data_IF_396069538744
#
_entry.id   IF_396069538744
#
_cell.length_a   1.000
_cell.length_b   1.000
_cell.length_c   1.000
_cell.angle_alpha   90.00
_cell.angle_beta   90.00
_cell.angle_gamma   90.00
#
_symmetry.space_group_name_H-M   'P 1'
#
loop_
_entity.id
_entity.type
_entity.pdbx_description
1 polymer ?
#
# COMPACT_ATOMS: atom_id res chain seq x y z
N UNK A 1 37.27 52.42 13.34
CA UNK A 1 38.29 50.71 13.30
C UNK A 1 37.48 49.78 13.45
N UNK A 2 37.22 49.33 12.02
CA UNK A 2 36.47 47.93 12.23
C UNK A 2 36.66 47.05 12.78
N UNK A 3 35.33 46.06 13.15
CA UNK A 3 35.81 44.82 13.62
C UNK A 3 34.30 44.21 13.05
N UNK A 4 34.22 43.22 12.25
CA UNK A 4 33.25 42.54 11.55
C UNK A 4 33.65 41.14 12.11
N UNK A 5 32.35 40.09 12.37
CA UNK A 5 31.94 38.98 12.48
C UNK A 5 32.17 37.64 13.09
N UNK A 6 31.69 37.22 13.73
CA UNK A 6 32.05 35.87 12.59
C UNK A 6 29.99 34.96 13.03
N UNK A 7 29.85 35.04 12.15
CA UNK A 7 28.38 33.86 11.93
C UNK A 7 28.96 32.58 11.70
N UNK A 8 28.50 31.85 12.60
CA UNK A 8 28.77 30.55 12.73
C UNK A 8 28.00 29.63 11.88
N UNK A 9 28.54 28.99 10.61
CA UNK A 9 27.90 28.61 9.64
C UNK A 9 28.55 26.38 10.21
N UNK A 10 27.62 26.20 10.11
CA UNK A 10 27.38 24.63 9.96
C UNK A 10 27.87 23.86 9.09
N UNK A 11 29.20 23.68 9.59
CA UNK A 11 30.17 22.35 8.95
C UNK A 11 29.25 21.68 8.01
N UNK A 12 28.78 21.69 7.29
CA UNK A 12 28.42 19.93 6.51
C UNK A 12 29.15 19.51 5.36
N UNK A 13 30.12 18.43 6.56
CA UNK A 13 31.10 17.64 5.88
C UNK A 13 30.74 16.78 5.25
N UNK A 14 31.33 16.91 3.71
CA UNK A 14 30.97 16.26 3.11
C UNK A 14 32.18 14.65 2.97
N UNK A 15 31.70 13.38 3.07
CA UNK A 15 32.15 12.25 3.57
C UNK A 15 32.28 11.80 2.11
N UNK A 16 33.69 11.48 1.79
CA UNK A 16 34.52 11.19 0.66
C UNK A 16 34.15 9.76 0.61
N UNK A 17 33.17 9.21 -0.98
CA UNK A 17 33.68 8.13 -1.06
C UNK A 17 35.18 7.30 -1.38
N UNK A 18 35.65 6.23 -1.22
CA UNK A 18 36.42 5.71 -1.49
C UNK A 18 36.00 4.41 -2.29
N UNK A 19 35.96 4.81 -3.89
CA UNK A 19 36.00 3.86 -4.50
C UNK A 19 37.51 2.93 -4.88
N UNK A 20 37.61 2.13 -3.89
CA UNK A 20 38.79 0.99 -4.03
C UNK A 20 38.39 -0.03 -5.58
N UNK A 21 38.72 0.59 -6.59
CA UNK A 21 38.38 -0.44 -7.63
C UNK A 21 38.98 -1.57 -7.75
N UNK A 22 38.62 -2.62 -8.10
CA UNK A 22 38.92 -4.15 -8.51
C UNK A 22 38.14 -5.07 -7.90
N UNK A 23 37.13 -5.59 -8.86
CA UNK A 23 37.45 -6.78 -9.43
C UNK A 23 36.54 -7.60 -10.44
N UNK A 24 36.70 -7.55 -12.08
CA UNK A 24 36.19 -7.95 -12.76
C UNK A 24 35.84 -9.14 -12.69
N UNK A 25 34.70 -10.00 -12.16
CA UNK A 25 34.31 -11.56 -12.33
C UNK A 25 33.21 -11.72 -13.08
N UNK A 26 33.35 -11.94 -14.59
CA UNK A 26 31.83 -11.84 -15.54
C UNK A 26 31.43 -14.03 -15.28
N UNK A 27 30.58 -13.63 -14.24
CA UNK A 27 30.45 -15.55 -14.38
C UNK A 27 28.91 -15.31 -14.35
N UNK A 28 28.28 -15.93 -15.81
CA UNK A 28 26.96 -15.99 -15.83
C UNK A 28 26.10 -16.77 -15.35
N UNK A 29 25.50 -16.66 -14.20
CA UNK A 29 24.47 -16.91 -13.09
C UNK A 29 23.75 -15.69 -12.64
N UNK A 30 22.26 -15.67 -12.96
CA UNK A 30 21.34 -14.69 -13.44
C UNK A 30 21.98 -13.97 -11.21
N UNK A 31 22.19 -12.89 -11.40
CA UNK A 31 23.09 -12.13 -10.51
C UNK A 31 21.98 -12.12 -9.70
N UNK A 32 22.11 -12.88 -8.49
CA UNK A 32 21.03 -12.30 -7.54
C UNK A 32 22.08 -11.26 -6.91
N UNK A 33 21.84 -10.21 -7.36
CA UNK A 33 22.42 -8.78 -7.00
C UNK A 33 22.06 -8.58 -5.02
N UNK A 34 23.29 -8.75 -4.36
CA UNK A 34 23.06 -8.88 -3.12
C UNK A 34 22.88 -7.42 -3.14
N UNK A 35 21.78 -6.97 -3.02
CA UNK A 35 21.69 -5.86 -2.31
C UNK A 35 22.36 -5.22 -0.97
N UNK A 36 23.86 -4.32 -1.24
CA UNK A 36 24.50 -4.03 -0.56
C UNK A 36 23.37 -3.29 0.61
N UNK A 37 23.95 -3.90 1.90
CA UNK A 37 23.25 -3.42 2.87
C UNK A 37 23.52 -2.04 3.56
N UNK A 38 23.11 -1.39 3.87
CA UNK A 38 23.20 0.19 4.35
C UNK A 38 23.03 -0.14 5.79
N UNK A 39 24.77 -0.24 5.92
CA UNK A 39 25.12 0.29 7.49
C UNK A 39 24.93 1.91 8.24
N UNK A 40 24.31 2.15 8.80
CA UNK A 40 24.26 3.89 9.43
C UNK A 40 24.51 3.32 10.98
N UNK A 41 25.93 3.61 11.50
CA UNK A 41 26.10 3.55 12.70
C UNK A 41 26.14 1.77 13.28
N UNK A 42 26.34 0.76 12.35
CA UNK A 42 26.26 -0.44 12.76
C UNK A 42 25.02 -0.83 12.27
N UNK A 43 23.95 -0.27 12.16
CA UNK A 43 22.49 -0.32 11.87
C UNK A 43 22.21 -1.03 11.03
N UNK A 44 21.59 -1.85 10.50
CA UNK A 44 21.18 -2.31 9.09
C UNK A 44 19.45 -1.70 8.78
N UNK A 45 19.62 -0.70 7.71
CA UNK A 45 18.22 -0.29 7.64
C UNK A 45 18.08 -1.48 6.77
N UNK A 46 16.58 -1.28 6.96
CA UNK A 46 15.45 -1.95 5.92
C UNK A 46 15.12 -1.29 4.52
N UNK A 47 15.29 -1.51 3.47
CA UNK A 47 14.97 -1.14 2.13
C UNK A 47 13.42 -1.07 1.89
N UNK A 48 13.02 0.29 1.15
CA UNK A 48 12.17 0.22 0.54
C UNK A 48 12.13 0.21 -0.75
N UNK A 49 10.78 -1.15 -1.18
CA UNK A 49 10.78 -1.50 -2.67
C UNK A 49 9.87 -0.49 -3.57
N UNK A 50 9.59 0.33 -2.87
CA UNK A 50 8.86 1.64 -3.59
C UNK A 50 9.85 2.94 -4.24
N UNK A 51 10.29 3.93 -3.28
CA UNK A 51 11.30 4.55 -3.22
C UNK A 51 12.67 4.08 -3.34
N UNK A 52 12.79 2.90 -3.80
CA UNK A 52 14.34 2.14 -3.61
C UNK A 52 15.02 2.59 -3.04
N UNK A 53 14.85 3.30 -1.79
CA UNK A 53 15.69 3.98 -0.67
C UNK A 53 15.66 3.03 0.81
N UNK A 54 16.57 3.20 1.66
CA UNK A 54 17.29 3.03 2.87
C UNK A 54 16.49 3.67 4.18
N UNK A 55 15.66 3.30 4.43
CA UNK A 55 14.59 4.05 5.62
C UNK A 55 15.26 3.64 7.49
N UNK A 56 15.35 4.00 7.99
CA UNK A 56 14.90 3.61 9.56
C UNK A 56 14.08 3.08 9.96
N UNK A 57 13.94 1.96 10.84
CA UNK A 57 13.11 0.85 10.62
C UNK A 57 11.87 2.04 11.08
N UNK A 58 11.47 3.29 11.91
CA UNK A 58 10.18 3.59 12.17
C UNK A 58 9.75 4.46 11.20
N UNK A 59 10.37 4.49 10.10
CA UNK A 59 9.84 5.28 9.05
C UNK A 59 9.29 3.71 8.11
N UNK A 60 9.65 2.69 8.92
CA UNK A 60 8.96 1.61 7.58
C UNK A 60 7.48 0.88 8.23
N UNK A 61 6.67 0.52 7.46
CA UNK A 61 5.50 -0.18 7.48
C UNK A 61 5.27 -1.27 7.72
N UNK A 62 5.26 -1.88 8.87
CA UNK A 62 5.52 -3.11 9.60
C UNK A 62 4.11 -4.09 9.18
N UNK A 63 2.64 -4.08 8.69
CA UNK A 63 2.09 -4.59 8.80
C UNK A 63 1.29 -5.33 7.94
N UNK A 64 2.09 -6.04 7.01
CA UNK A 64 2.65 -6.74 5.81
C UNK A 64 3.05 -8.05 5.84
N UNK A 65 1.75 -8.96 5.81
CA UNK A 65 2.05 -10.44 5.85
C UNK A 65 3.46 -11.05 5.19
N UNK A 66 3.74 -10.41 3.60
CA UNK A 66 4.53 -11.37 2.73
C UNK A 66 5.37 -10.62 2.86
N UNK A 67 6.09 -9.87 3.73
CA UNK A 67 7.41 -10.09 4.03
C UNK A 67 8.14 -8.92 3.29
N UNK A 68 7.37 -7.96 2.10
CA UNK A 68 7.81 -7.11 1.26
C UNK A 68 7.78 -5.60 2.24
N UNK A 69 8.66 -4.81 2.18
CA UNK A 69 8.76 -3.37 2.96
C UNK A 69 8.68 -2.43 2.16
N UNK A 70 7.82 -1.85 2.51
CA UNK A 70 7.57 -0.20 1.93
C UNK A 70 7.87 1.03 3.40
N UNK A 71 8.11 2.37 3.11
CA UNK A 71 8.26 3.03 4.10
C UNK A 71 6.85 3.64 4.14
N UNK A 72 6.48 4.25 5.07
CA UNK A 72 4.78 5.05 5.62
C UNK A 72 4.93 5.55 4.81
N UNK A 73 5.61 6.86 4.34
CA UNK A 73 5.36 7.42 3.28
C UNK A 73 4.86 6.80 2.15
N UNK A 74 5.76 6.08 1.64
CA UNK A 74 4.99 5.61 -0.16
C UNK A 74 3.81 4.69 0.21
N UNK A 75 3.90 3.71 0.93
CA UNK A 75 2.81 2.85 1.29
C UNK A 75 1.15 4.30 1.41
N UNK A 76 1.35 5.10 2.24
CA UNK A 76 0.02 6.18 2.53
C UNK A 76 -0.35 6.97 0.92
N UNK A 77 0.83 7.18 0.15
CA UNK A 77 0.69 7.92 -1.12
C UNK A 77 -0.26 6.47 -2.10
N UNK A 78 0.51 4.91 -1.71
CA UNK A 78 0.00 4.39 -2.88
C UNK A 78 -1.59 3.77 -2.10
N UNK A 79 -1.47 3.64 -0.66
CA UNK A 79 -3.11 3.50 -0.27
C UNK A 79 -3.94 4.62 -0.81
N UNK A 80 -3.74 5.94 -0.64
CA UNK A 80 -4.70 6.88 -1.23
C UNK A 80 -4.87 6.63 -2.78
N UNK A 81 -3.62 6.29 -3.57
CA UNK A 81 -3.97 6.48 -4.99
C UNK A 81 -5.26 4.97 -5.04
N UNK A 82 -4.84 3.50 -4.72
CA UNK A 82 -5.59 3.04 -4.58
C UNK A 82 -7.39 3.28 -4.53
N UNK A 83 -7.30 3.93 -3.30
CA UNK A 83 -9.03 4.26 -2.83
C UNK A 83 -9.33 5.14 -3.90
N UNK A 84 -8.56 6.23 -4.25
CA UNK A 84 -8.85 6.80 -5.57
C UNK A 84 -9.35 6.29 -6.92
N UNK A 85 -8.69 5.30 -7.09
CA UNK A 85 -9.02 4.01 -7.88
C UNK A 85 -9.86 2.86 -7.79
N UNK A 86 -11.14 3.40 -6.70
CA UNK A 86 -12.01 2.70 -6.24
C UNK A 86 -11.53 0.91 -5.90
N UNK A 87 -9.86 0.72 -5.34
CA UNK A 87 -9.71 -0.44 -4.99
C UNK A 87 -9.87 -0.77 -3.49
N UNK A 88 -11.10 -1.21 -3.32
CA UNK A 88 -11.31 -1.21 -2.08
C UNK A 88 -10.14 -2.46 -1.16
N UNK A 89 -9.57 -3.30 -1.88
CA UNK A 89 -8.70 -4.20 -0.93
C UNK A 89 -7.47 -4.62 -1.83
N UNK A 90 -6.92 -3.65 -1.08
CA UNK A 90 -5.44 -3.07 -1.22
C UNK A 90 -4.11 -4.11 -2.25
N UNK A 91 -3.92 -4.14 -2.53
CA UNK A 91 -2.97 -5.27 -3.02
C UNK A 91 -1.58 -5.20 -2.74
N UNK A 92 -0.61 -5.58 -2.39
CA UNK A 92 0.43 -5.80 -1.82
C UNK A 92 1.42 -4.73 -3.28
N UNK A 93 2.19 -3.66 -3.14
CA UNK A 93 2.91 -2.74 -3.92
C UNK A 93 3.85 -3.81 -4.84
N UNK A 94 4.13 -4.97 -4.63
CA UNK A 94 5.19 -5.42 -5.12
C UNK A 94 4.04 -6.39 -6.34
N UNK A 95 4.63 -6.27 -7.63
CA UNK A 95 3.46 -7.00 -9.04
C UNK A 95 3.64 -8.05 -8.96
N UNK A 96 4.62 -8.94 -8.12
CA UNK A 96 4.76 -10.28 -8.25
C UNK A 96 4.16 -11.35 -6.96
N UNK A 97 3.58 -10.28 -6.20
CA UNK A 97 2.51 -10.25 -4.87
C UNK A 97 1.06 -10.95 -5.09
N UNK A 98 0.80 -11.57 -4.67
CA UNK A 98 -0.80 -11.83 -4.51
C UNK A 98 -1.54 -11.82 -3.55
N UNK A 99 -0.78 -10.80 -2.54
CA UNK A 99 -1.35 -10.49 -0.92
C UNK A 99 -2.35 -9.69 -0.88
N UNK A 100 -3.38 -9.16 -0.45
CA UNK A 100 -4.19 -8.23 -0.28
C UNK A 100 -4.39 -8.16 0.76
N UNK A 101 -4.80 -6.63 1.60
CA UNK A 101 -4.85 -6.22 2.57
C UNK A 101 -6.57 -5.18 2.53
N UNK A 102 -7.20 -5.40 3.64
CA UNK A 102 -8.33 -4.55 4.61
C UNK A 102 -7.59 -3.48 4.99
N UNK A 103 -8.78 -2.58 5.24
CA UNK A 103 -8.61 -1.29 5.87
C UNK A 103 -8.06 -1.71 7.37
N UNK A 104 -8.27 -2.67 7.99
CA UNK A 104 -7.69 -3.30 9.47
C UNK A 104 -6.06 -3.42 9.64
N UNK A 105 -5.12 -3.08 8.32
CA UNK A 105 -4.04 -3.54 8.46
C UNK A 105 -3.72 -1.95 7.68
N UNK A 106 -4.12 -0.82 8.21
CA UNK A 106 -3.97 0.56 7.52
C UNK A 106 -4.11 1.23 8.99
N UNK A 107 -4.72 0.89 10.18
CA UNK A 107 -4.73 1.74 11.51
C UNK A 107 -3.65 2.61 11.93
N UNK A 108 -2.34 2.01 11.73
CA UNK A 108 -1.46 3.16 12.04
C UNK A 108 -0.74 3.75 10.75
N UNK A 109 -1.17 3.79 9.72
CA UNK A 109 -1.24 4.62 8.33
C UNK A 109 -2.07 5.84 8.52
N UNK A 110 -3.03 5.64 8.62
CA UNK A 110 -4.50 6.34 8.60
C UNK A 110 -5.21 6.96 9.31
N UNK A 111 -6.07 8.02 9.47
CA UNK A 111 -6.72 8.38 10.27
C UNK A 111 -8.05 7.58 10.60
N UNK A 112 -8.36 7.39 11.63
CA UNK A 112 -9.63 6.99 12.47
C UNK A 112 -10.73 7.09 11.42
N UNK A 113 -11.42 8.53 11.04
CA UNK A 113 -12.19 8.98 9.95
C UNK A 113 -12.00 8.18 8.55
N UNK A 114 -11.11 8.38 7.69
CA UNK A 114 -10.88 7.63 6.97
C UNK A 114 -11.04 6.32 6.78
N UNK A 115 -10.98 5.01 7.71
CA UNK A 115 -10.60 3.99 8.29
C UNK A 115 -12.37 3.41 8.27
N UNK A 116 -12.62 4.45 8.88
CA UNK A 116 -14.38 4.32 9.27
C UNK A 116 -15.08 4.27 8.32
N UNK A 117 -14.83 5.28 7.12
CA UNK A 117 -15.24 5.22 6.34
C UNK A 117 -14.92 4.33 5.17
N UNK A 118 -13.57 3.80 4.78
CA UNK A 118 -13.54 2.78 3.52
C UNK A 118 -14.66 1.63 4.46
N UNK A 119 -14.37 1.26 6.25
CA UNK A 119 -15.03 0.17 5.92
C UNK A 119 -16.31 0.18 6.20
N UNK A 120 -17.08 0.98 6.07
CA UNK A 120 -18.88 1.34 5.67
C UNK A 120 -18.95 1.26 4.37
N UNK A 121 -17.67 1.52 2.70
CA UNK A 121 -18.21 1.50 2.18
C UNK A 121 -18.01 -0.19 1.32
N UNK A 122 -17.27 -0.71 2.07
CA UNK A 122 -16.84 -2.31 1.87
C UNK A 122 -18.48 -2.82 2.37
N UNK A 123 -19.37 -2.59 3.49
CA UNK A 123 -20.00 -3.19 3.78
C UNK A 123 -21.11 -2.61 2.77
N UNK A 124 -21.77 -1.95 2.57
CA UNK A 124 -22.46 -1.34 1.68
C UNK A 124 -22.54 -2.25 0.26
N UNK A 125 -21.64 -2.17 -0.51
CA UNK A 125 -20.83 -3.09 -1.55
C UNK A 125 -21.18 -4.32 -1.21
N UNK A 126 -20.77 -4.85 -0.30
CA UNK A 126 -21.10 -6.67 0.29
C UNK A 126 -22.03 -6.99 0.95
N UNK A 127 -23.17 -5.84 0.82
CA UNK A 127 -24.63 -5.95 1.34
C UNK A 127 -25.56 -6.75 0.13
N UNK A 128 -25.91 -7.89 -0.20
CA UNK A 128 -27.03 -7.84 -1.06
C UNK A 128 -28.44 -7.36 -0.76
N UNK A 129 -28.52 -6.79 -2.30
CA UNK A 129 -29.51 -5.37 -2.06
C UNK A 129 -31.14 -6.64 -1.64
N UNK A 130 -31.36 -5.97 -0.52
CA UNK A 130 -32.67 -6.65 0.13
C UNK A 130 -33.69 -5.55 -0.55
N UNK A 131 -33.72 -5.99 -1.42
CA UNK A 131 -35.35 -5.54 -2.23
C UNK A 131 -36.66 -5.35 -1.24
N UNK A 132 -36.32 -4.35 -1.09
CA UNK A 132 -37.36 -3.67 0.11
C UNK A 132 -38.90 -3.99 -0.42
N UNK A 133 -39.30 -5.01 -0.84
CA UNK A 133 -40.36 -5.49 -1.37
C UNK A 133 -41.46 -5.55 -0.29
N UNK A 134 -42.35 -4.68 -0.08
CA UNK A 134 -43.34 -4.31 1.11
C UNK A 134 -44.06 -5.39 1.07
N UNK A 135 -44.28 -6.07 2.17
CA UNK A 135 -45.46 -6.77 2.93
C UNK A 135 -46.63 -7.22 1.91
N UNK A 136 -46.35 -9.04 1.69
CA UNK A 136 -47.78 -9.67 2.38
C UNK A 136 -48.09 -10.74 1.73
N UNK A 137 -47.64 -11.89 2.78
CA UNK A 137 -48.11 -12.98 1.92
C UNK A 137 -49.35 -13.61 1.68
N UNK A 138 -50.05 -15.13 1.50
CA UNK A 138 -48.99 -16.22 1.74
C UNK A 138 -49.29 -16.63 0.16
N UNK A 139 -48.20 -17.85 -0.63
CA UNK A 139 -48.41 -19.00 -1.41
C UNK A 139 -49.54 -19.30 -2.78
N UNK A 140 -48.90 -19.90 -3.69
CA UNK A 140 -48.84 -20.78 -4.74
C UNK A 140 -47.48 -21.73 -4.94
N UNK A 141 -47.06 -22.55 -4.37
CA UNK A 141 -45.96 -23.51 -5.27
C UNK A 141 -46.35 -24.09 -6.93
N UNK A 142 -45.51 -23.78 -7.14
CA UNK A 142 -44.99 -24.59 -8.55
C UNK A 142 -43.75 -24.45 -9.18
N UNK A 143 -43.04 -25.65 -8.79
CA UNK A 143 -41.93 -26.45 -9.48
C UNK A 143 -41.46 -25.76 -10.94
N UNK A 144 -39.80 -25.54 -11.28
CA UNK A 144 -38.82 -25.82 -11.88
C UNK A 144 -37.54 -25.46 -11.89
N UNK A 145 -36.71 -26.89 -12.06
CA UNK A 145 -35.62 -26.96 -11.65
C UNK A 145 -34.68 -25.96 -12.95
N UNK A 146 -33.64 -26.01 -13.15
CA UNK A 146 -32.77 -26.23 -13.44
C UNK A 146 -30.85 -25.28 -13.04
N UNK A 147 -30.06 -26.02 -13.14
CA UNK A 147 -28.66 -26.13 -13.22
C UNK A 147 -27.71 -25.17 -12.60
N UNK A 148 -26.51 -25.00 -11.90
CA UNK A 148 -25.70 -24.71 -11.84
C UNK A 148 -24.50 -24.48 -12.76
N UNK A 149 -23.50 -23.73 -12.04
CA UNK A 149 -22.34 -23.21 -13.05
C UNK A 149 -21.81 -22.41 -13.78
N UNK A 150 -21.08 -21.24 -13.27
CA UNK A 150 -19.78 -20.75 -14.05
C UNK A 150 -19.15 -20.01 -12.54
N UNK A 151 -17.57 -20.66 -12.42
CA UNK A 151 -17.41 -19.70 -11.57
C UNK A 151 -15.92 -18.62 -12.19
N UNK A 152 -15.76 -17.34 -12.19
CA UNK A 152 -15.16 -16.44 -12.77
C UNK A 152 -14.52 -15.63 -11.85
N UNK A 153 -13.47 -16.04 -11.31
CA UNK A 153 -12.78 -14.77 -10.59
C UNK A 153 -13.07 -13.26 -10.59
N UNK A 154 -14.03 -12.92 -10.18
CA UNK A 154 -14.73 -11.14 -10.09
C UNK A 154 -13.82 -10.88 -9.22
N UNK A 155 -12.76 -10.18 -10.26
CA UNK A 155 -12.15 -8.46 -9.42
C UNK A 155 -13.65 -7.75 -9.35
N UNK A 156 -13.76 -7.20 -8.66
CA UNK A 156 -15.22 -6.46 -8.67
C UNK A 156 -14.72 -5.11 -8.78
N UNK A 157 -14.80 -4.48 -9.82
CA UNK A 157 -14.63 -3.13 -10.50
C UNK A 157 -15.62 -2.67 -10.02
N UNK A 158 -16.27 -2.06 -8.83
CA UNK A 158 -17.12 -1.35 -8.53
C UNK A 158 -17.22 0.03 -9.52
N UNK A 159 -17.68 -0.08 -10.79
CA UNK A 159 -18.15 0.95 -11.48
C UNK A 159 -19.76 0.98 -10.88
N UNK A 160 -19.80 2.42 -9.89
CA UNK A 160 -21.05 2.73 -9.63
C UNK A 160 -21.53 4.27 -9.98
N UNK A 161 -21.81 4.33 -11.09
CA UNK A 161 -22.61 5.78 -11.38
C UNK A 161 -22.64 6.37 -9.88
N UNK A 162 -21.63 7.89 -10.08
CA UNK A 162 -22.27 9.26 -9.33
C UNK A 162 -21.87 9.52 -8.06
N UNK A 163 -20.75 8.54 -7.36
CA UNK A 163 -20.17 9.41 -6.78
C UNK A 163 -17.89 9.05 -5.85
N UNK A 164 -17.85 9.42 -7.27
CA UNK A 164 -16.31 9.09 -7.64
C UNK A 164 -15.74 10.21 -7.13
N UNK A 165 -16.06 11.57 -6.73
CA UNK A 165 -15.18 12.63 -6.16
C UNK A 165 -14.88 12.41 -4.59
N UNK A 166 -15.48 11.50 -3.47
CA UNK A 166 -14.81 11.21 -1.96
C UNK A 166 -14.04 11.27 -1.65
N UNK A 167 -12.96 10.22 -2.49
CA UNK A 167 -11.96 10.75 -1.84
C UNK A 167 -10.84 11.70 -2.38
N UNK A 168 -11.12 12.66 -2.85
CA UNK A 168 -10.80 14.22 -3.01
C UNK A 168 -11.04 15.32 -1.98
N UNK A 169 -11.74 15.08 -1.10
CA UNK A 169 -11.70 15.84 -0.04
C UNK A 169 -11.31 15.49 1.38
N UNK A 170 -10.85 14.32 1.31
CA UNK A 170 -10.43 13.83 2.78
C UNK A 170 -8.54 13.68 2.66
N UNK A 171 -7.57 14.37 2.03
CA UNK A 171 -5.87 14.25 1.91
C UNK A 171 -5.98 15.63 1.47
#
# INVERSE_FOLDING_TARGET
MNLAKAKETEKVSRMALSIDGNNHNINNEDPKVKMMKLQKNGIELPFCGICCDFKPSWEMFETLKCGHNFCRFCMHEYVASCLRSNIMIVPCPDSKCKVKYGPEHFCSLLPFEVLKRWQKVIKDCNTPILDKQLDKNPIHVADDEENNDVKEDAIVVIESDDDDAWWNEMW
#
